data_IF_398445989846
#
_entry.id   IF_398445989846
#
_cell.length_a   1.000
_cell.length_b   1.000
_cell.length_c   1.000
_cell.angle_alpha   90.00
_cell.angle_beta   90.00
_cell.angle_gamma   90.00
#
_symmetry.space_group_name_H-M   'P 1'
#
loop_
_entity.id
_entity.type
_entity.pdbx_description
1 polymer ?
#
# COMPACT_ATOMS: atom_id res chain seq x y z
N UNK A 1 0.69 -4.29 -25.14
CA UNK A 1 -0.31 -4.82 -25.27
C UNK A 1 -0.52 -5.50 -23.80
N UNK A 2 -1.12 -4.34 -22.10
CA UNK A 2 -0.69 -5.04 -21.09
C UNK A 2 -1.33 -6.71 -20.87
N UNK A 3 -0.34 -7.58 -20.15
CA UNK A 3 -0.70 -8.99 -20.46
C UNK A 3 -1.68 -9.29 -19.59
N UNK A 4 -3.06 -9.55 -19.75
CA UNK A 4 -3.97 -10.29 -18.87
C UNK A 4 -3.94 -10.89 -17.52
N UNK A 5 -2.64 -12.07 -18.17
CA UNK A 5 -1.74 -12.39 -16.99
C UNK A 5 -1.47 -11.97 -15.85
N UNK A 6 -0.44 -11.13 -15.90
CA UNK A 6 0.27 -9.87 -15.26
C UNK A 6 -1.20 -9.20 -14.67
N UNK A 7 -2.13 -8.92 -14.95
CA UNK A 7 -2.86 -8.07 -14.46
C UNK A 7 -3.98 -8.88 -13.52
N UNK A 8 -4.43 -10.52 -13.11
CA UNK A 8 -4.82 -11.13 -12.61
C UNK A 8 -4.19 -11.70 -11.47
N UNK A 9 -2.42 -11.84 -11.94
CA UNK A 9 -1.85 -11.92 -10.75
C UNK A 9 -1.72 -10.64 -9.53
N UNK A 10 -1.27 -9.42 -10.27
CA UNK A 10 -1.65 -8.51 -9.69
C UNK A 10 -3.03 -8.04 -8.50
N UNK A 11 -4.09 -8.55 -9.31
CA UNK A 11 -5.37 -8.36 -8.78
C UNK A 11 -5.80 -9.83 -7.47
N UNK A 12 -4.43 -10.88 -7.53
CA UNK A 12 -4.46 -11.98 -6.28
C UNK A 12 -3.34 -11.37 -5.17
N UNK A 13 -2.58 -10.54 -5.81
CA UNK A 13 -1.56 -9.70 -5.06
C UNK A 13 -2.33 -8.39 -4.03
N UNK A 14 -2.95 -8.02 -4.66
CA UNK A 14 -4.04 -6.98 -4.19
C UNK A 14 -4.38 -7.33 -3.04
N UNK A 15 -5.45 -8.27 -3.27
CA UNK A 15 -6.43 -9.67 -2.58
C UNK A 15 -5.69 -9.81 -1.24
N UNK A 16 -4.90 -10.86 -1.01
CA UNK A 16 -4.13 -11.29 -0.66
C UNK A 16 -3.39 -10.85 0.44
N UNK A 17 -2.35 -9.58 0.17
CA UNK A 17 -1.54 -9.54 0.43
C UNK A 17 -1.69 -7.63 0.93
N UNK A 18 -2.01 -7.02 -0.31
CA UNK A 18 -2.05 -5.75 0.05
C UNK A 18 -2.86 -5.03 1.13
N UNK A 19 -4.06 -6.11 0.99
CA UNK A 19 -5.55 -5.98 1.29
C UNK A 19 -4.90 -6.07 3.52
N UNK A 20 -3.96 -7.06 3.84
CA UNK A 20 -3.70 -7.13 4.73
C UNK A 20 -2.80 -6.49 5.48
N UNK A 21 -2.30 -6.25 4.58
CA UNK A 21 -0.73 -5.07 4.98
C UNK A 21 -1.62 -3.75 4.85
N UNK A 22 -2.71 -2.85 4.42
CA UNK A 22 -3.02 -1.93 4.26
C UNK A 22 -3.96 -1.68 5.48
N UNK A 23 -4.71 -2.72 6.17
CA UNK A 23 -5.31 -2.91 7.09
C UNK A 23 -4.84 -2.88 8.31
N UNK A 24 -3.33 -3.57 8.62
CA UNK A 24 -2.49 -3.45 10.12
C UNK A 24 -1.95 -1.99 9.41
N UNK A 25 -1.33 -1.19 8.16
CA UNK A 25 -0.56 -0.43 8.62
C UNK A 25 -1.78 0.90 8.79
N UNK A 26 -3.01 0.90 8.55
CA UNK A 26 -4.16 2.14 8.71
C UNK A 26 -4.35 1.89 10.67
N UNK A 27 -4.83 0.73 10.76
CA UNK A 27 -4.28 0.91 12.67
C UNK A 27 -3.34 1.64 13.36
N UNK A 28 -2.26 1.47 12.83
CA UNK A 28 -1.17 1.94 13.49
C UNK A 28 -1.03 3.52 12.88
N UNK A 29 -1.49 3.88 11.55
CA UNK A 29 -1.73 4.67 11.47
C UNK A 29 -2.30 5.83 12.11
N UNK A 30 -3.29 5.58 12.50
CA UNK A 30 -4.69 6.08 12.64
C UNK A 30 -3.91 6.88 14.39
N UNK A 31 -3.27 5.90 14.93
CA UNK A 31 -2.30 6.10 16.28
C UNK A 31 -1.45 6.95 16.16
N UNK A 32 -0.77 7.26 15.06
CA UNK A 32 0.68 7.73 15.24
C UNK A 32 0.74 8.82 14.62
N UNK A 33 -0.50 9.14 13.45
CA UNK A 33 -0.71 10.79 13.17
C UNK A 33 -1.20 11.76 13.90
N UNK A 34 -1.43 11.45 15.04
CA UNK A 34 -1.86 12.95 16.24
C UNK A 34 -0.90 12.59 16.51
N UNK A 35 0.32 11.57 17.14
CA UNK A 35 1.57 11.87 17.90
C UNK A 35 2.61 12.65 17.08
N UNK A 36 2.20 12.51 15.73
CA UNK A 36 3.29 12.80 14.93
C UNK A 36 3.23 14.45 14.24
N UNK A 37 2.38 15.66 14.88
CA UNK A 37 2.13 16.47 14.67
C UNK A 37 2.46 17.14 16.09
N UNK A 38 2.94 16.15 17.30
CA UNK A 38 3.72 16.45 18.46
C UNK A 38 5.38 16.51 18.53
N UNK A 39 5.85 15.29 18.15
CA UNK A 39 6.98 14.54 17.34
C UNK A 39 7.67 14.73 16.29
N UNK A 40 8.68 15.24 15.61
CA UNK A 40 8.62 15.20 14.32
C UNK A 40 9.40 14.07 14.00
N UNK A 41 10.16 13.53 14.72
CA UNK A 41 10.25 12.26 14.48
C UNK A 41 9.38 10.97 14.04
N UNK A 42 8.64 11.15 14.38
CA UNK A 42 7.51 10.48 14.18
C UNK A 42 6.50 10.72 12.75
N UNK A 43 6.80 11.71 11.92
CA UNK A 43 6.15 11.98 11.00
C UNK A 43 7.13 10.93 9.96
N UNK A 44 8.19 10.29 10.30
CA UNK A 44 8.95 9.75 9.15
C UNK A 44 8.53 8.05 9.84
N UNK A 45 7.54 7.88 10.80
CA UNK A 45 7.20 6.40 10.53
C UNK A 45 5.67 6.65 9.96
N UNK A 46 5.11 7.76 10.32
CA UNK A 46 3.29 7.77 9.83
C UNK A 46 3.51 8.10 8.22
N UNK A 47 4.68 8.64 7.34
CA UNK A 47 4.65 7.88 6.01
C UNK A 47 5.07 7.46 5.59
N UNK A 48 5.72 5.92 6.50
CA UNK A 48 6.21 4.55 5.84
C UNK A 48 4.66 4.00 5.91
N UNK A 49 3.76 4.15 7.21
CA UNK A 49 2.63 3.52 7.99
C UNK A 49 1.80 3.93 6.48
N UNK A 50 1.40 5.45 5.54
CA UNK A 50 0.72 5.56 5.00
C UNK A 50 1.05 5.14 3.73
N UNK A 51 2.54 5.32 3.35
CA UNK A 51 3.26 4.11 2.34
C UNK A 51 2.36 2.70 1.94
N UNK A 52 2.87 2.56 3.08
CA UNK A 52 1.84 0.75 3.15
C UNK A 52 0.41 0.90 2.99
N UNK A 53 -0.15 1.81 3.38
CA UNK A 53 -1.77 2.11 3.03
C UNK A 53 -2.11 1.92 1.62
N UNK A 54 -1.15 2.95 1.25
CA UNK A 54 -1.12 3.28 -0.22
C UNK A 54 -0.43 2.04 -1.10
N UNK A 55 -0.08 1.01 -0.20
CA UNK A 55 0.24 -0.45 -1.22
C UNK A 55 -0.91 -0.62 -2.13
N UNK A 56 -2.13 -0.99 -1.93
CA UNK A 56 -3.26 -1.57 -2.56
C UNK A 56 -3.28 -0.89 -3.86
N UNK A 57 -3.61 0.48 -3.51
CA UNK A 57 -3.67 1.74 -5.06
C UNK A 57 -2.50 1.58 -6.07
N UNK A 58 -1.39 1.38 -5.60
CA UNK A 58 0.16 1.00 -6.44
C UNK A 58 0.01 -0.62 -6.93
N UNK A 59 -0.64 -1.64 -6.39
CA UNK A 59 -1.06 -2.72 -6.47
C UNK A 59 -1.77 -2.59 -8.11
N UNK A 60 -3.32 -1.81 -7.60
CA UNK A 60 -3.93 -1.13 -9.03
C UNK A 60 -3.63 -1.16 -10.29
N UNK A 61 -2.69 0.44 -9.36
CA UNK A 61 -2.19 0.60 -10.84
C UNK A 61 -1.56 0.03 -11.85
N UNK A 62 -0.77 -1.05 -10.97
CA UNK A 62 0.11 -1.66 -11.89
C UNK A 62 -0.50 -2.71 -12.76
N UNK A 63 -1.79 -3.24 -12.00
CA UNK A 63 -2.67 -3.95 -12.43
C UNK A 63 -3.34 -3.45 -13.91
N UNK A 64 -3.81 -1.95 -14.05
CA UNK A 64 -4.35 -1.29 -15.17
C UNK A 64 -3.17 -1.08 -15.75
N UNK A 65 -2.22 -0.96 -15.62
CA UNK A 65 -1.06 -0.67 -16.51
C UNK A 65 -0.61 -2.42 -16.97
N UNK A 66 -1.21 -3.19 -16.79
CA UNK A 66 -0.51 -5.02 -17.05
C UNK A 66 0.78 -4.91 -17.13
N UNK A 67 1.61 -4.09 -16.11
CA UNK A 67 3.26 -3.99 -15.94
C UNK A 67 3.68 -5.65 -15.83
N UNK A 68 4.67 -6.14 -16.34
CA UNK A 68 5.86 -7.25 -16.01
C UNK A 68 6.01 -7.49 -14.55
N UNK A 69 5.97 -8.53 -13.86
CA UNK A 69 6.73 -8.73 -12.58
C UNK A 69 7.82 -8.72 -12.46
N UNK A 70 8.93 -7.28 -13.31
CA UNK A 70 10.24 -7.24 -13.23
C UNK A 70 10.49 -5.89 -13.24
#
# INVERSE_FOLDING_TARGET
MGNIVYSIIWLLILFFISFFVAGFCAGFYIIVHPLSVCLPPLTSLAELLLQGVQFPHYCADKMMSGAPLG
#
